data_IF_302922564331
#
_entry.id   IF_302922564331
#
_cell.length_a   1.000
_cell.length_b   1.000
_cell.length_c   1.000
_cell.angle_alpha   90.00
_cell.angle_beta   90.00
_cell.angle_gamma   90.00
#
_symmetry.space_group_name_H-M   'P 1'
#
loop_
_entity.id
_entity.type
_entity.pdbx_description
1 polymer ?
#
# COMPACT_ATOMS: atom_id res chain seq x y z
N UNK A 1 -39.02 -3.89 22.30
CA UNK A 1 -38.78 -3.39 23.12
C UNK A 1 -37.25 -2.85 23.39
N UNK A 2 -36.92 -2.25 22.68
CA UNK A 2 -35.17 -2.02 22.71
C UNK A 2 -34.37 -1.72 24.38
N UNK A 3 -33.90 -2.50 24.71
CA UNK A 3 -32.92 -2.61 25.95
C UNK A 3 -32.23 -1.84 26.09
N UNK A 4 -32.49 -0.55 26.64
CA UNK A 4 -31.21 0.44 26.44
C UNK A 4 -30.24 -0.01 27.77
N UNK A 5 -28.95 -0.69 27.26
CA UNK A 5 -27.78 -1.42 27.88
C UNK A 5 -27.59 -0.22 28.88
N UNK A 6 -27.62 0.34 29.80
CA UNK A 6 -26.94 1.39 30.27
C UNK A 6 -25.22 1.15 30.63
N UNK A 7 -24.93 1.59 29.76
CA UNK A 7 -23.73 1.89 29.10
C UNK A 7 -22.63 2.80 29.84
N UNK A 8 -22.28 2.37 31.10
CA UNK A 8 -21.43 3.31 32.13
C UNK A 8 -20.63 4.20 31.37
N UNK A 9 -20.83 5.34 31.11
CA UNK A 9 -19.72 6.98 30.54
C UNK A 9 -18.56 6.03 30.87
N UNK A 10 -17.59 6.45 30.21
CA UNK A 10 -16.29 6.67 30.23
C UNK A 10 -16.04 7.91 30.95
N UNK A 11 -14.80 8.08 32.04
CA UNK A 11 -14.85 9.46 32.32
C UNK A 11 -14.46 9.84 30.86
N UNK A 12 -13.82 11.23 30.70
CA UNK A 12 -13.51 11.72 29.82
C UNK A 12 -11.76 12.17 30.14
N UNK A 13 -11.38 12.35 31.82
CA UNK A 13 -10.69 12.18 32.27
C UNK A 13 -10.31 10.90 32.95
N UNK A 14 -9.69 9.76 32.41
CA UNK A 14 -9.47 8.52 33.65
C UNK A 14 -8.23 8.51 34.41
N UNK A 15 -8.88 8.70 35.72
CA UNK A 15 -7.31 9.31 36.85
C UNK A 15 -6.60 7.47 36.77
N UNK A 16 -6.72 6.51 35.80
CA UNK A 16 -6.00 4.95 36.50
C UNK A 16 -4.63 5.45 35.43
N UNK A 17 -4.52 6.62 34.32
CA UNK A 17 -3.70 6.70 33.24
C UNK A 17 -2.76 7.83 33.71
N UNK A 18 -2.67 8.14 35.06
CA UNK A 18 -1.93 9.18 35.54
C UNK A 18 -0.82 8.17 36.46
N UNK A 19 0.31 8.67 36.82
CA UNK A 19 1.14 8.78 37.41
C UNK A 19 1.52 9.72 38.42
N UNK A 20 0.77 9.12 39.48
CA UNK A 20 0.76 9.98 40.23
C UNK A 20 1.93 10.20 41.84
N UNK A 21 3.19 9.46 41.96
CA UNK A 21 4.35 9.15 42.14
C UNK A 21 4.78 10.18 41.65
N UNK A 22 4.73 10.66 40.20
CA UNK A 22 5.50 11.97 39.63
C UNK A 22 4.97 13.05 39.83
N UNK A 23 5.75 14.42 40.11
CA UNK A 23 5.64 15.78 40.29
C UNK A 23 4.72 16.44 38.51
N UNK A 24 4.04 16.82 38.00
CA UNK A 24 3.65 17.33 36.99
C UNK A 24 4.46 18.51 36.32
N UNK A 25 5.51 18.87 37.10
CA UNK A 25 6.46 20.14 36.85
C UNK A 25 7.40 19.28 36.69
N UNK A 26 7.87 18.13 37.65
CA UNK A 26 9.01 17.28 36.79
C UNK A 26 9.61 16.52 35.51
N UNK A 27 8.07 16.23 35.39
CA UNK A 27 7.74 15.11 34.23
C UNK A 27 5.94 14.77 34.14
N UNK A 28 6.09 16.18 33.15
CA UNK A 28 4.46 16.07 32.29
C UNK A 28 3.55 14.95 31.95
N UNK A 29 4.78 14.54 31.31
CA UNK A 29 4.50 13.55 30.15
C UNK A 29 4.14 11.86 30.85
N UNK A 30 5.14 11.73 31.76
CA UNK A 30 5.41 10.40 32.70
C UNK A 30 4.22 10.93 33.93
N UNK A 31 3.63 11.85 34.44
CA UNK A 31 2.46 12.42 35.25
C UNK A 31 1.33 12.21 34.53
N UNK A 32 1.23 12.33 33.38
CA UNK A 32 -0.21 12.62 32.69
C UNK A 32 -0.25 10.81 31.92
N UNK A 33 0.88 10.25 31.58
CA UNK A 33 0.44 8.91 30.64
C UNK A 33 1.07 7.58 31.75
N UNK A 34 1.80 7.72 32.55
CA UNK A 34 2.18 6.82 33.16
C UNK A 34 1.86 5.62 33.60
N UNK A 35 0.71 6.04 34.51
CA UNK A 35 -0.13 5.39 34.20
C UNK A 35 -0.87 3.73 33.03
N UNK A 36 -1.42 4.86 31.86
CA UNK A 36 -1.62 4.20 31.09
C UNK A 36 -0.56 3.50 30.03
N UNK A 37 0.65 3.98 30.04
CA UNK A 37 1.78 3.00 29.84
C UNK A 37 2.17 1.70 30.16
N UNK A 38 1.89 1.76 31.79
CA UNK A 38 2.03 0.77 32.89
C UNK A 38 0.59 -0.61 32.35
N UNK A 39 -0.43 0.04 31.94
CA UNK A 39 -1.48 -0.64 32.09
C UNK A 39 -1.46 -0.94 30.55
N UNK A 40 -0.89 -0.32 29.33
CA UNK A 40 -0.71 -0.43 27.67
C UNK A 40 1.05 -1.23 27.92
N UNK A 41 2.04 -1.95 28.04
CA UNK A 41 3.23 -2.57 27.49
C UNK A 41 3.35 -2.38 25.98
N UNK A 42 4.44 -2.12 25.45
CA UNK A 42 4.23 -2.10 24.25
C UNK A 42 4.47 -3.87 24.10
N UNK A 43 3.81 -4.20 22.80
CA UNK A 43 3.99 -5.81 22.67
C UNK A 43 5.43 -5.63 21.31
N UNK A 44 5.70 -7.27 21.43
CA UNK A 44 6.69 -6.69 20.41
C UNK A 44 6.56 -6.64 19.01
N UNK A 45 5.22 -7.35 18.80
CA UNK A 45 4.87 -6.77 17.44
C UNK A 45 4.82 -5.24 17.21
N UNK A 46 4.83 -4.05 17.72
CA UNK A 46 4.55 -3.02 17.58
C UNK A 46 6.08 -1.66 17.43
N UNK A 47 6.01 -1.41 16.90
CA UNK A 47 6.88 -0.36 16.92
C UNK A 47 6.63 0.86 18.08
N UNK A 48 5.38 1.29 17.77
CA UNK A 48 4.99 2.51 19.08
C UNK A 48 3.77 1.15 19.43
N UNK A 49 2.82 2.33 20.31
CA UNK A 49 1.28 1.76 21.05
C UNK A 49 0.93 3.03 21.80
N UNK A 50 -0.05 3.20 21.11
CA UNK A 50 -0.89 4.59 21.77
C UNK A 50 -2.90 4.25 21.74
N UNK A 51 -3.21 5.18 22.48
CA UNK A 51 -4.96 5.06 22.09
C UNK A 51 -5.39 5.01 20.82
N UNK A 52 -4.57 5.14 19.91
CA UNK A 52 -5.61 4.65 18.32
C UNK A 52 -4.86 3.43 17.94
N UNK A 53 -3.86 2.75 18.60
CA UNK A 53 -3.66 1.47 17.88
C UNK A 53 -5.09 0.58 19.26
N UNK A 54 -5.19 0.97 20.28
CA UNK A 54 -5.84 0.08 21.25
C UNK A 54 -7.75 0.80 20.36
N UNK A 55 -7.83 1.81 19.70
CA UNK A 55 -9.23 2.17 19.25
C UNK A 55 -9.01 1.21 17.76
N UNK A 56 -7.99 0.76 17.37
CA UNK A 56 -7.92 0.10 16.41
C UNK A 56 -7.85 -1.43 16.55
N UNK A 57 -6.86 -1.90 17.66
CA UNK A 57 -7.44 -3.46 17.89
C UNK A 57 -9.23 -3.72 18.56
N UNK A 58 -9.55 -2.58 18.87
CA UNK A 58 -10.97 -2.98 19.33
C UNK A 58 -12.06 -2.83 18.09
N UNK A 59 -11.81 -2.42 17.52
CA UNK A 59 -12.25 -2.02 16.23
C UNK A 59 -12.23 -3.37 15.46
N UNK A 60 -11.25 -4.09 15.18
CA UNK A 60 -10.74 -5.48 14.86
C UNK A 60 -11.26 -6.58 15.37
N UNK A 61 -11.16 -6.21 16.52
CA UNK A 61 -12.00 -7.36 17.26
C UNK A 61 -13.60 -7.53 16.98
N UNK A 62 -14.48 -5.79 17.19
CA UNK A 62 -15.61 -5.90 16.69
C UNK A 62 -16.12 -6.44 15.32
N UNK A 63 -15.51 -6.19 14.50
CA UNK A 63 -15.78 -6.44 13.17
C UNK A 63 -15.42 -8.34 12.87
N UNK A 64 -14.68 -8.74 13.25
CA UNK A 64 -14.45 -10.15 13.48
C UNK A 64 -15.45 -10.57 14.10
N UNK A 65 -16.00 -10.20 15.42
CA UNK A 65 -17.15 -10.93 16.30
C UNK A 65 -18.69 -10.77 15.52
N UNK A 66 -18.24 -9.54 14.86
CA UNK A 66 -19.65 -9.04 13.72
C UNK A 66 -19.59 -9.96 12.63
N UNK A 67 -18.50 -10.62 11.64
CA UNK A 67 -18.33 -11.32 10.52
C UNK A 67 -18.89 -13.32 11.10
N UNK A 68 -17.71 -13.13 12.06
CA UNK A 68 -18.33 -14.57 12.55
C UNK A 68 -19.93 -14.45 13.04
N UNK A 69 -20.76 -13.95 13.52
CA UNK A 69 -22.03 -13.49 13.51
C UNK A 69 -22.95 -14.34 12.28
N UNK A 70 -22.10 -13.24 11.40
CA UNK A 70 -22.80 -13.62 10.13
C UNK A 70 -22.62 -14.84 9.38
N UNK A 71 -21.70 -15.24 9.35
CA UNK A 71 -21.21 -16.97 8.91
C UNK A 71 -22.17 -17.82 9.67
N UNK A 72 -23.00 -17.49 10.54
CA UNK A 72 -24.18 -18.66 11.48
C UNK A 72 -25.74 -17.77 11.42
N UNK A 73 -25.59 -16.84 10.13
CA UNK A 73 -27.13 -16.34 9.49
C UNK A 73 -27.34 -16.84 8.35
N UNK A 74 -28.64 -17.63 8.13
CA UNK A 74 -28.92 -18.09 6.92
C UNK A 74 -29.56 -16.64 6.06
N UNK A 75 -28.46 -16.15 5.46
CA UNK A 75 -28.82 -15.12 4.90
C UNK A 75 -29.52 -15.18 3.07
N UNK A 76 -30.65 -14.32 3.05
CA UNK A 76 -30.91 -14.46 1.47
C UNK A 76 -29.58 -14.29 0.13
N UNK A 77 -30.10 -15.38 -0.87
CA UNK A 77 -28.91 -15.55 -1.81
C UNK A 77 -28.93 -13.46 -2.84
N UNK A 78 -27.64 -13.35 -2.48
CA UNK A 78 -27.17 -12.29 -3.19
C UNK A 78 -27.25 -11.06 -2.31
N UNK A 79 -27.68 -10.94 -0.95
CA UNK A 79 -27.87 -10.15 0.06
C UNK A 79 -26.34 -9.97 0.28
N UNK A 80 -26.46 -8.66 0.73
CA UNK A 80 -25.26 -8.33 1.66
C UNK A 80 -24.61 -9.21 2.89
N UNK A 81 -25.38 -9.40 3.44
CA UNK A 81 -24.90 -10.38 4.72
C UNK A 81 -24.24 -12.09 4.16
N UNK A 82 -25.25 -12.72 3.14
CA UNK A 82 -24.37 -13.27 1.97
C UNK A 82 -23.23 -13.23 1.73
N UNK A 83 -22.50 -12.19 0.95
CA UNK A 83 -21.39 -11.68 0.19
C UNK A 83 -20.47 -11.49 1.21
N UNK A 84 -20.49 -10.75 2.65
CA UNK A 84 -19.96 -11.14 3.82
C UNK A 84 -19.32 -11.76 4.39
N UNK A 85 -20.50 -13.17 4.30
CA UNK A 85 -20.26 -14.49 4.84
C UNK A 85 -19.24 -15.15 4.22
N UNK A 86 -19.58 -15.06 2.83
CA UNK A 86 -18.85 -15.76 1.70
C UNK A 86 -17.19 -15.39 1.95
N UNK A 87 -17.46 -14.05 1.72
CA UNK A 87 -15.78 -13.62 1.80
C UNK A 87 -15.42 -14.07 3.10
N UNK A 88 -15.37 -13.94 3.51
CA UNK A 88 -14.73 -13.96 5.49
C UNK A 88 -14.79 -15.64 5.10
N UNK A 89 -15.89 -16.62 4.90
CA UNK A 89 -14.95 -18.25 5.22
C UNK A 89 -14.43 -18.32 3.77
N UNK A 90 -14.34 -17.89 2.61
CA UNK A 90 -13.35 -17.90 1.71
C UNK A 90 -11.88 -17.63 2.39
N UNK A 91 -11.95 -15.88 3.39
CA UNK A 91 -10.42 -16.09 3.51
C UNK A 91 -9.88 -16.98 4.86
N UNK A 92 -10.63 -17.91 5.59
CA UNK A 92 -10.41 -18.70 6.98
C UNK A 92 -10.78 -19.90 5.98
N UNK A 93 -10.76 -20.50 5.01
CA UNK A 93 -10.21 -21.75 4.09
C UNK A 93 -8.89 -21.74 4.26
N UNK A 94 -8.16 -21.56 5.09
CA UNK A 94 -6.69 -22.33 5.24
C UNK A 94 -6.32 -23.51 4.62
N UNK A 95 -6.97 -24.33 4.19
CA UNK A 95 -7.38 -25.51 3.77
C UNK A 95 -7.34 -25.40 1.74
N UNK A 96 -7.91 -24.80 1.63
CA UNK A 96 -8.26 -24.36 0.03
C UNK A 96 -6.82 -23.13 -0.22
N UNK A 97 -6.76 -22.20 0.82
CA UNK A 97 -6.09 -21.44 0.57
C UNK A 97 -4.45 -21.68 -0.22
N UNK A 98 -4.11 -22.68 0.91
CA UNK A 98 -2.47 -23.37 0.96
C UNK A 98 -2.71 -24.30 -0.24
N UNK A 99 -3.60 -25.17 -0.79
CA UNK A 99 -3.92 -25.84 -1.84
C UNK A 99 -3.70 -25.25 -3.07
N UNK A 100 -4.44 -23.71 -3.30
CA UNK A 100 -4.17 -23.25 -4.52
C UNK A 100 -2.60 -22.12 -4.48
N UNK A 101 -2.09 -21.86 -3.11
CA UNK A 101 -0.86 -21.29 -3.25
C UNK A 101 -0.79 -19.88 -4.43
N UNK A 102 0.66 -20.09 -4.60
CA UNK A 102 0.55 -19.06 -5.76
C UNK A 102 0.05 -19.35 -7.44
N UNK A 103 -0.77 -20.61 -7.33
CA UNK A 103 -1.34 -20.60 -8.72
C UNK A 103 -2.37 -19.73 -9.38
N UNK A 104 -3.05 -18.90 -8.40
CA UNK A 104 -3.63 -17.56 -8.80
C UNK A 104 -2.89 -16.64 -9.49
N UNK A 105 -1.65 -16.40 -8.69
CA UNK A 105 -0.45 -15.00 -9.50
C UNK A 105 -0.13 -16.06 -10.73
N UNK A 106 0.10 -17.20 -11.22
CA UNK A 106 0.47 -17.10 -12.34
C UNK A 106 0.13 -16.59 -13.24
N UNK A 107 -1.00 -16.53 -14.01
CA UNK A 107 -1.38 -16.05 -15.61
C UNK A 107 -1.18 -14.25 -14.73
N UNK A 108 -0.92 -13.59 -14.11
CA UNK A 108 -0.88 -12.07 -14.59
C UNK A 108 0.63 -11.88 -14.22
N UNK A 109 1.48 -12.98 -13.33
CA UNK A 109 2.25 -12.52 -13.63
C UNK A 109 3.31 -12.97 -14.97
N UNK A 110 2.92 -14.24 -15.40
CA UNK A 110 3.16 -14.99 -16.98
C UNK A 110 3.14 -13.51 -18.27
N UNK A 111 1.63 -12.55 -18.15
CA UNK A 111 1.61 -11.79 -18.76
C UNK A 111 2.07 -10.56 -18.34
N UNK A 112 2.80 -10.23 -17.53
CA UNK A 112 3.54 -8.90 -17.24
C UNK A 112 5.06 -9.64 -18.02
N UNK A 113 5.77 -10.62 -17.57
CA UNK A 113 6.54 -11.27 -18.14
C UNK A 113 7.26 -11.45 -19.93
N UNK A 114 5.29 -11.69 -20.39
CA UNK A 114 5.66 -12.07 -21.71
C UNK A 114 5.72 -10.20 -21.83
N UNK A 115 5.58 -9.20 -21.96
CA UNK A 115 5.66 -7.90 -22.22
C UNK A 115 6.90 -7.75 -23.02
N UNK A 116 6.57 -7.55 -24.55
CA UNK A 116 8.14 -7.58 -25.67
C UNK A 116 8.26 -6.18 -25.99
N UNK A 117 7.66 -5.68 -25.82
CA UNK A 117 7.40 -4.03 -26.38
C UNK A 117 7.28 -2.73 -25.14
N UNK A 118 8.00 -1.79 -25.48
CA UNK A 118 7.20 -0.49 -24.37
C UNK A 118 5.89 0.07 -24.69
N UNK A 119 5.17 -0.36 -25.74
CA UNK A 119 3.74 0.05 -26.10
C UNK A 119 2.80 -0.81 -25.25
N UNK A 120 2.97 -1.77 -24.67
CA UNK A 120 2.39 -3.05 -23.91
C UNK A 120 2.83 -2.14 -22.54
N UNK A 121 3.59 -1.77 -22.12
CA UNK A 121 3.48 -1.44 -20.86
C UNK A 121 2.52 -0.52 -20.28
N UNK A 122 1.79 0.01 -21.24
CA UNK A 122 0.79 1.05 -20.95
C UNK A 122 -0.17 0.22 -20.49
N UNK A 123 -0.90 -0.39 -20.99
CA UNK A 123 -2.04 -1.65 -20.27
C UNK A 123 -1.25 -2.36 -19.26
N UNK A 124 -0.81 -3.19 -19.32
CA UNK A 124 -0.02 -3.64 -17.84
C UNK A 124 -0.09 -2.93 -16.91
N UNK A 125 0.52 -1.19 -16.69
CA UNK A 125 0.07 -0.33 -15.57
C UNK A 125 -0.85 -0.21 -15.21
N UNK A 126 -2.01 0.06 -16.35
CA UNK A 126 -3.34 0.53 -16.00
C UNK A 126 -4.21 -0.73 -15.49
N UNK A 127 -3.94 -1.62 -16.03
CA UNK A 127 -4.17 -3.04 -15.41
C UNK A 127 -3.88 -3.42 -13.94
N UNK A 128 -2.30 -3.00 -13.44
CA UNK A 128 -1.67 -2.71 -12.35
C UNK A 128 -2.94 -1.29 -10.87
N UNK A 129 -2.68 -0.15 -11.51
CA UNK A 129 -3.49 0.51 -11.07
C UNK A 129 -5.04 -0.05 -10.73
N UNK A 130 -5.33 -0.77 -11.73
CA UNK A 130 -7.26 -0.74 -11.15
C UNK A 130 -7.13 -1.89 -10.38
N UNK A 131 -6.23 -2.80 -10.34
CA UNK A 131 -6.45 -4.30 -9.19
C UNK A 131 -5.64 -4.02 -8.12
N UNK A 132 -4.27 -3.56 -8.00
CA UNK A 132 -3.54 -3.96 -6.77
C UNK A 132 -2.71 -3.22 -6.12
N UNK A 133 -2.08 -2.88 -7.22
CA UNK A 133 -0.60 -1.84 -6.89
C UNK A 133 -0.55 -0.48 -7.73
N UNK A 134 0.55 0.47 -7.59
CA UNK A 134 1.03 1.51 -7.88
C UNK A 134 2.07 1.66 -8.81
N UNK A 135 2.60 0.74 -9.63
CA UNK A 135 3.78 0.66 -10.14
C UNK A 135 4.47 2.18 -10.81
N UNK A 136 5.18 3.04 -10.51
CA UNK A 136 5.85 4.62 -11.21
C UNK A 136 5.01 5.62 -10.66
N UNK A 137 3.82 5.61 -10.76
CA UNK A 137 3.00 6.82 -10.15
C UNK A 137 2.05 6.35 -9.51
N UNK A 138 1.45 7.10 -9.15
CA UNK A 138 0.20 6.74 -8.08
C UNK A 138 -1.09 7.77 -9.25
N UNK A 139 -2.25 7.69 -9.12
CA UNK A 139 -3.03 8.30 -10.01
C UNK A 139 -4.56 8.28 -8.78
N UNK A 140 -4.95 9.35 -8.42
CA UNK A 140 -6.19 9.34 -7.58
C UNK A 140 -7.42 10.60 -8.26
N UNK A 141 -8.55 10.76 -7.75
CA UNK A 141 -9.18 11.97 -8.57
C UNK A 141 -10.27 12.04 -7.02
N UNK A 142 -9.56 13.48 -6.55
CA UNK A 142 -10.33 14.11 -4.97
C UNK A 142 -10.71 15.60 -5.30
N UNK A 143 -11.23 16.18 -4.45
CA UNK A 143 -11.32 17.51 -4.55
C UNK A 143 -9.94 18.50 -4.83
N UNK A 144 -9.99 19.44 -5.90
CA UNK A 144 -8.92 20.75 -5.64
C UNK A 144 -8.90 21.20 -4.21
N UNK A 145 -7.51 21.12 -4.08
CA UNK A 145 -6.90 21.75 -2.93
C UNK A 145 -7.29 23.38 -3.58
N UNK A 146 -7.82 23.86 -3.95
CA UNK A 146 -7.78 25.68 -4.11
C UNK A 146 -9.24 25.71 -4.79
N UNK A 147 -10.04 24.90 -5.31
CA UNK A 147 -11.40 24.78 -5.35
C UNK A 147 -12.40 23.43 -5.17
N UNK A 148 -12.64 23.55 -3.58
CA UNK A 148 -13.46 22.10 -3.07
C UNK A 148 -14.50 21.52 -3.94
N UNK A 149 -15.44 22.99 -4.79
CA UNK A 149 -16.50 22.34 -5.23
C UNK A 149 -16.32 21.21 -6.73
N UNK A 150 -14.96 21.17 -7.23
CA UNK A 150 -14.55 20.38 -8.18
C UNK A 150 -13.92 19.30 -7.43
N UNK A 151 -13.53 18.42 -8.36
CA UNK A 151 -12.59 17.06 -8.37
C UNK A 151 -11.91 17.36 -9.26
N UNK A 152 -10.47 17.27 -8.95
CA UNK A 152 -9.48 16.83 -9.89
C UNK A 152 -8.69 16.03 -10.24
N UNK A 153 -8.09 15.35 -11.22
CA UNK A 153 -7.33 14.26 -10.92
C UNK A 153 -5.58 14.45 -10.65
N UNK A 154 -5.44 13.87 -9.76
CA UNK A 154 -3.67 14.00 -9.40
C UNK A 154 -3.09 12.49 -9.53
N UNK A 155 -1.85 13.51 -10.07
CA UNK A 155 -0.54 12.03 -10.26
C UNK A 155 0.56 12.61 -9.30
N UNK A 156 0.73 11.47 -8.08
CA UNK A 156 1.89 11.79 -7.54
C UNK A 156 2.71 10.54 -8.07
N UNK A 157 4.14 11.01 -7.17
CA UNK A 157 5.39 9.78 -6.63
C UNK A 157 4.38 8.47 -6.40
N UNK A 158 4.79 6.90 -6.78
CA UNK A 158 4.67 5.84 -6.37
C UNK A 158 5.50 4.93 -7.04
N UNK A 159 5.07 3.55 -6.29
CA UNK A 159 5.83 2.42 -6.92
C UNK A 159 7.61 1.96 -6.11
N UNK A 160 7.70 2.66 -4.76
CA UNK A 160 8.74 2.19 -3.78
C UNK A 160 7.89 1.20 -3.08
N UNK A 161 8.49 0.13 -2.95
CA UNK A 161 7.93 -1.12 -2.20
C UNK A 161 8.16 -1.26 -0.88
N UNK A 162 9.27 -0.41 -0.61
CA UNK A 162 9.74 0.17 0.94
C UNK A 162 9.25 1.31 1.37
N UNK A 163 8.29 2.15 0.43
CA UNK A 163 7.39 3.61 0.86
C UNK A 163 8.32 4.58 1.12
N UNK A 164 9.47 4.49 1.36
CA UNK A 164 10.03 5.39 1.63
C UNK A 164 11.91 5.64 1.00
N UNK A 165 12.29 6.85 0.01
CA UNK A 165 13.30 7.01 -0.63
C UNK A 165 14.62 6.31 0.48
N UNK A 166 14.43 7.41 1.38
CA UNK A 166 15.61 6.94 1.99
C UNK A 166 16.26 5.57 2.98
N UNK A 167 15.31 4.36 2.54
CA UNK A 167 16.01 3.15 2.80
C UNK A 167 16.22 2.70 1.88
N UNK A 168 16.24 3.62 0.34
CA UNK A 168 16.85 2.79 -0.84
C UNK A 168 18.46 3.88 -0.88
N UNK A 169 18.23 4.67 -0.68
CA UNK A 169 19.34 6.09 -0.83
C UNK A 169 20.77 5.84 0.46
N UNK A 170 19.96 6.02 1.76
CA UNK A 170 20.75 6.33 2.97
C UNK A 170 21.93 4.86 2.98
N UNK A 171 23.18 5.05 3.08
CA UNK A 171 24.03 3.74 3.60
C UNK A 171 23.96 3.59 4.61
N UNK A 172 23.14 4.23 6.17
CA UNK A 172 22.56 3.71 7.13
C UNK A 172 21.68 2.39 6.79
N UNK A 173 21.15 2.26 5.98
CA UNK A 173 19.72 1.37 5.28
C UNK A 173 20.16 0.37 4.91
N UNK A 174 21.90 0.19 4.76
CA UNK A 174 21.55 -1.39 3.67
C UNK A 174 21.70 -2.23 4.63
N UNK A 175 20.77 -2.49 5.70
CA UNK A 175 20.63 -3.93 6.38
C UNK A 175 19.05 -3.64 5.90
N UNK A 176 18.64 -2.94 5.54
CA UNK A 176 17.12 -2.90 5.05
C UNK A 176 16.88 -3.19 3.55
N UNK A 177 18.24 -2.67 3.44
CA UNK A 177 18.13 -3.38 2.19
C UNK A 177 18.51 -4.80 1.72
N UNK A 178 19.40 -5.41 2.34
CA UNK A 178 19.95 -6.31 2.42
C UNK A 178 18.15 -7.48 2.56
N UNK A 179 17.52 -6.96 3.62
CA UNK A 179 16.54 -8.38 3.73
C UNK A 179 16.11 -8.00 2.82
N UNK A 180 15.26 -6.65 2.38
CA UNK A 180 14.31 -6.73 1.11
C UNK A 180 14.88 -7.74 -0.06
N UNK A 181 16.48 -7.46 -0.47
CA UNK A 181 16.73 -8.49 -1.71
C UNK A 181 15.78 -9.75 -1.28
N UNK A 182 16.42 -10.14 -0.04
CA UNK A 182 15.84 -11.89 0.41
C UNK A 182 14.87 -11.79 0.30
N UNK A 183 13.78 -10.59 0.81
CA UNK A 183 12.13 -10.82 0.85
C UNK A 183 11.70 -10.59 -0.91
N UNK A 184 12.01 -10.50 -1.79
CA UNK A 184 12.48 -10.49 -3.07
C UNK A 184 12.43 -11.64 -3.71
N UNK A 185 13.25 -12.47 -3.70
CA UNK A 185 14.08 -13.77 -3.57
C UNK A 185 12.39 -14.61 -3.55
N UNK A 186 12.33 -14.77 -2.15
CA UNK A 186 11.03 -15.32 -1.75
C UNK A 186 10.02 -15.14 -2.73
N UNK A 187 9.78 -13.91 -2.76
CA UNK A 187 8.05 -13.98 -3.68
C UNK A 187 8.47 -14.47 -4.79
N UNK A 188 9.56 -14.18 -5.70
CA UNK A 188 9.67 -15.06 -6.53
C UNK A 188 9.24 -16.12 -7.19
N UNK A 189 10.08 -17.07 -5.99
CA UNK A 189 10.30 -18.06 -5.58
C UNK A 189 9.11 -18.67 -5.58
N UNK A 190 8.27 -18.15 -4.60
CA UNK A 190 6.54 -18.31 -4.49
C UNK A 190 5.74 -18.30 -5.43
N UNK A 191 6.15 -16.98 -6.80
CA UNK A 191 5.55 -16.90 -7.83
C UNK A 191 6.13 -18.03 -8.70
N UNK A 192 6.70 -19.02 -8.46
CA UNK A 192 7.38 -19.98 -9.41
C UNK A 192 7.97 -19.00 -10.68
N UNK A 193 9.18 -18.08 -10.71
CA UNK A 193 10.32 -17.80 -11.52
C UNK A 193 11.00 -19.07 -11.32
N UNK A 194 11.86 -19.39 -12.05
CA UNK A 194 13.02 -20.21 -12.16
C UNK A 194 14.45 -19.89 -11.66
N UNK A 195 14.31 -20.57 -10.47
CA UNK A 195 15.43 -20.37 -9.66
C UNK A 195 17.10 -19.71 -10.36
N UNK A 196 17.64 -20.24 -11.51
CA UNK A 196 18.68 -19.60 -12.68
C UNK A 196 17.78 -17.76 -13.02
N UNK A 197 16.73 -17.43 -12.57
CA UNK A 197 16.51 -16.38 -12.87
C UNK A 197 15.75 -15.17 -11.73
N UNK A 198 16.09 -15.55 -10.58
CA UNK A 198 15.44 -15.35 -8.98
C UNK A 198 16.87 -14.25 -9.30
N UNK A 199 17.80 -14.09 -9.09
CA UNK A 199 18.88 -13.06 -8.77
C UNK A 199 19.12 -11.89 -9.81
N UNK A 200 18.46 -12.31 -11.05
CA UNK A 200 18.40 -11.35 -12.28
C UNK A 200 17.12 -10.68 -12.41
N UNK A 201 16.36 -11.11 -11.46
CA UNK A 201 14.77 -10.42 -11.55
C UNK A 201 15.19 -9.46 -9.74
N UNK A 202 15.48 -10.38 -8.85
CA UNK A 202 15.99 -9.05 -7.67
C UNK A 202 16.59 -7.89 -8.08
N UNK A 203 18.28 -7.92 -8.96
CA UNK A 203 18.45 -7.21 -9.04
C UNK A 203 17.76 -5.92 -10.33
N UNK A 204 16.55 -6.44 -11.12
CA UNK A 204 15.68 -5.79 -11.67
C UNK A 204 15.15 -5.00 -11.00
N UNK A 205 14.45 -5.37 -9.85
CA UNK A 205 13.56 -4.56 -9.22
C UNK A 205 14.61 -3.47 -8.17
N UNK A 206 15.68 -3.83 -7.91
CA UNK A 206 16.48 -2.72 -7.18
C UNK A 206 17.17 -2.02 -8.63
N UNK A 207 17.17 -2.41 -9.59
CA UNK A 207 17.40 -1.39 -10.35
C UNK A 207 16.73 -0.05 -10.77
N UNK A 208 15.67 -0.60 -10.73
CA UNK A 208 14.11 0.68 -11.16
C UNK A 208 13.92 0.94 -9.69
N UNK A 209 13.74 0.57 -8.96
CA UNK A 209 13.17 1.15 -7.72
C UNK A 209 14.34 1.96 -6.68
N UNK A 210 16.01 2.35 -7.06
CA UNK A 210 16.66 2.54 -7.04
C UNK A 210 16.78 4.16 -7.48
N UNK A 211 16.50 4.01 -8.71
CA UNK A 211 16.49 5.14 -9.48
C UNK A 211 15.46 5.52 -10.03
N UNK A 212 13.94 5.21 -8.85
CA UNK A 212 13.17 5.85 -8.69
C UNK A 212 12.65 6.94 -7.32
N UNK A 213 13.87 6.12 -6.34
CA UNK A 213 13.87 6.95 -4.87
C UNK A 213 14.97 8.16 -5.37
N UNK A 214 15.79 8.31 -6.54
CA UNK A 214 16.90 9.43 -6.85
C UNK A 214 16.12 10.86 -6.79
N UNK A 215 14.61 10.39 -7.32
CA UNK A 215 14.03 12.04 -7.38
C UNK A 215 12.41 11.88 -6.23
N UNK A 216 12.27 10.95 -6.28
CA UNK A 216 11.13 11.13 -5.39
C UNK A 216 11.31 11.82 -4.34
N UNK A 217 10.30 12.64 -3.74
CA UNK A 217 10.39 13.38 -2.47
C UNK A 217 10.43 12.72 -1.22
N UNK A 218 11.21 13.17 -0.16
CA UNK A 218 11.41 12.50 0.86
C UNK A 218 10.11 13.26 1.91
N UNK A 219 9.73 11.90 2.96
CA UNK A 219 8.53 12.95 4.20
C UNK A 219 8.91 14.22 4.29
N UNK A 220 10.16 14.53 4.60
CA UNK A 220 10.05 16.16 4.88
C UNK A 220 9.52 16.72 3.55
N UNK A 221 9.87 17.02 2.61
CA UNK A 221 9.59 17.60 1.67
C UNK A 221 7.67 17.32 0.95
N UNK A 222 7.24 16.10 1.30
CA UNK A 222 5.67 15.72 0.99
C UNK A 222 5.20 16.69 1.68
N UNK A 223 5.80 17.32 3.13
CA UNK A 223 4.72 17.93 4.29
C UNK A 223 4.81 19.34 3.54
N UNK A 224 5.28 19.76 2.81
CA UNK A 224 5.09 21.45 1.82
C UNK A 224 3.94 20.92 0.86
N UNK A 225 2.31 21.24 1.11
CA UNK A 225 1.35 21.31 0.54
C UNK A 225 1.35 21.84 -0.53
N UNK A 226 1.43 23.44 -0.50
CA UNK A 226 2.04 24.14 -2.07
C UNK A 226 2.46 24.09 -2.97
N UNK A 227 3.69 23.36 -2.08
CA UNK A 227 4.71 22.61 -3.41
C UNK A 227 4.15 21.54 -4.10
N UNK A 228 3.53 20.91 -3.75
CA UNK A 228 2.21 19.79 -4.48
C UNK A 228 1.00 20.28 -5.32
N UNK A 229 1.12 21.52 -5.26
CA UNK A 229 0.13 21.72 -6.04
C UNK A 229 0.59 22.74 -7.33
N UNK A 230 0.45 21.40 -8.27
CA UNK A 230 1.05 21.59 -9.41
C UNK A 230 -0.06 21.45 -10.84
N UNK A 231 -0.89 22.70 -11.03
CA UNK A 231 -1.97 22.10 -12.26
C UNK A 231 -1.35 22.29 -13.62
N UNK A 232 -1.34 21.49 -14.04
CA UNK A 232 -0.77 21.15 -15.62
C UNK A 232 -2.07 20.97 -16.72
N UNK A 233 -2.11 21.68 -17.98
CA UNK A 233 -2.82 21.58 -18.52
C UNK A 233 -3.10 19.93 -19.18
N UNK A 234 -4.17 19.09 -19.49
CA UNK A 234 -4.21 17.55 -19.82
C UNK A 234 -3.20 18.04 -21.36
N UNK A 235 -3.10 18.42 -22.41
CA UNK A 235 -2.65 18.51 -23.61
C UNK A 235 -0.54 18.90 -23.50
N UNK A 236 -0.95 19.37 -22.56
CA UNK A 236 0.66 20.07 -22.03
C UNK A 236 1.38 18.39 -21.07
N UNK A 237 0.39 18.04 -20.03
CA UNK A 237 0.56 16.93 -19.48
C UNK A 237 1.27 15.65 -19.84
N UNK A 238 0.43 15.64 -21.14
CA UNK A 238 0.71 14.44 -22.06
C UNK A 238 1.60 14.26 -23.18
N UNK A 239 2.52 15.91 -23.79
CA UNK A 239 3.65 15.56 -24.17
C UNK A 239 4.88 15.72 -23.21
N UNK A 240 5.04 16.04 -21.86
CA UNK A 240 6.16 16.33 -21.18
C UNK A 240 5.99 14.92 -20.81
N UNK A 241 5.13 14.21 -20.10
CA UNK A 241 4.93 12.49 -19.80
C UNK A 241 4.87 11.74 -20.69
N UNK A 242 5.12 11.54 -21.63
CA UNK A 242 5.06 11.02 -22.77
C UNK A 242 5.47 9.21 -23.13
N UNK A 243 6.14 8.92 -22.08
CA UNK A 243 5.90 7.24 -22.17
C UNK A 243 5.13 6.21 -22.09
N UNK A 244 3.40 6.93 -21.18
CA UNK A 244 2.20 6.48 -21.48
C UNK A 244 1.65 6.67 -22.65
N UNK A 245 0.73 6.21 -23.38
CA UNK A 245 -0.38 6.17 -24.08
C UNK A 245 -1.22 6.49 -23.14
N UNK A 246 -1.47 7.99 -22.72
CA UNK A 246 -2.51 8.47 -22.08
C UNK A 246 -4.11 8.25 -21.95
N UNK A 247 -4.42 8.57 -23.45
CA UNK A 247 -5.89 7.96 -23.96
C UNK A 247 -5.83 6.56 -23.40
N UNK A 248 -5.53 5.76 -23.95
CA UNK A 248 -5.16 4.28 -23.83
C UNK A 248 -5.67 3.89 -22.41
N UNK A 249 -4.70 4.45 -21.49
CA UNK A 249 -4.56 4.52 -19.76
C UNK A 249 -6.29 5.07 -19.73
N UNK A 250 -6.10 6.23 -19.53
CA UNK A 250 -7.93 6.99 -18.62
C UNK A 250 -8.88 6.37 -19.70
N UNK A 251 -8.95 5.55 -20.66
CA UNK A 251 -10.07 4.49 -20.96
C UNK A 251 -9.89 3.46 -20.13
N UNK A 252 -8.56 2.77 -19.73
CA UNK A 252 -8.50 1.76 -19.24
C UNK A 252 -8.94 1.67 -17.46
N UNK A 253 -8.73 3.23 -17.48
CA UNK A 253 -9.10 3.63 -15.74
C UNK A 253 -10.68 4.10 -15.60
N UNK A 254 -11.03 3.63 -16.56
CA UNK A 254 -12.50 4.41 -16.30
C UNK A 254 -12.67 5.66 -16.19
N UNK A 255 -11.41 6.72 -16.50
CA UNK A 255 -11.42 7.94 -16.03
C UNK A 255 -11.69 9.27 -17.12
N UNK A 256 -12.97 9.90 -16.91
CA UNK A 256 -14.00 10.64 -17.54
C UNK A 256 -12.97 11.88 -18.47
N UNK A 257 -13.96 12.44 -19.14
CA UNK A 257 -13.27 14.10 -19.20
C UNK A 257 -12.63 15.18 -18.23
N UNK A 258 -11.69 15.52 -18.70
CA UNK A 258 -10.98 16.55 -17.44
C UNK A 258 -10.15 17.77 -18.35
N UNK A 259 -9.92 18.93 -17.71
CA UNK A 259 -8.71 19.83 -18.35
C UNK A 259 -7.50 19.98 -18.01
N UNK A 260 -7.58 19.57 -16.66
CA UNK A 260 -6.24 19.69 -15.58
C UNK A 260 -5.76 18.41 -14.77
N UNK A 261 -4.79 18.33 -14.84
CA UNK A 261 -4.10 17.46 -14.01
C UNK A 261 -3.49 17.89 -12.65
N UNK A 262 -3.35 18.14 -11.59
CA UNK A 262 -2.90 18.12 -10.40
C UNK A 262 -1.37 17.28 -10.44
N UNK A 263 -0.59 17.72 -10.07
CA UNK A 263 1.19 16.73 -10.07
C UNK A 263 1.56 17.11 -9.31
N UNK A 264 1.82 16.02 -8.38
CA UNK A 264 2.20 16.51 -6.59
C UNK A 264 3.52 16.71 -6.74
N UNK A 265 4.29 15.53 -7.78
CA UNK A 265 6.03 15.67 -7.62
C UNK A 265 6.00 15.32 -8.51
N UNK A 266 6.45 16.75 -9.04
CA UNK A 266 6.87 16.64 -11.03
C UNK A 266 7.84 16.25 -11.12
N UNK A 267 9.07 15.84 -10.41
CA UNK A 267 10.62 15.59 -10.75
C UNK A 267 10.27 14.20 -10.64
N UNK A 268 9.69 13.46 -9.61
CA UNK A 268 9.26 11.99 -9.42
C UNK A 268 8.33 11.19 -10.49
N UNK A 269 7.42 11.85 -10.80
CA UNK A 269 6.92 11.63 -12.23
C UNK A 269 7.47 11.45 -13.29
N UNK A 270 8.19 12.49 -13.77
CA UNK A 270 9.06 13.12 -15.17
C UNK A 270 10.03 11.75 -14.62
N UNK A 271 11.06 11.41 -13.84
CA UNK A 271 11.85 10.32 -13.82
C UNK A 271 11.02 9.26 -13.87
N UNK A 272 9.66 8.94 -13.50
CA UNK A 272 8.86 7.60 -13.70
C UNK A 272 8.67 7.37 -15.45
N UNK A 273 8.09 8.21 -15.96
CA UNK A 273 8.43 8.49 -16.96
C UNK A 273 9.40 8.18 -18.41
N UNK A 274 10.81 9.02 -17.68
CA UNK A 274 12.14 8.53 -18.53
C UNK A 274 12.53 7.13 -18.48
N UNK A 275 12.08 6.58 -16.92
CA UNK A 275 12.22 4.84 -16.95
C UNK A 275 11.53 3.98 -17.46
N UNK A 276 10.15 4.13 -17.69
CA UNK A 276 9.49 3.50 -18.95
C UNK A 276 9.95 4.06 -20.22
N UNK A 277 10.18 4.96 -20.53
CA UNK A 277 11.24 5.17 -21.73
C UNK A 277 12.54 4.41 -22.15
N UNK A 278 13.34 4.57 -20.76
CA UNK A 278 14.81 4.04 -20.98
C UNK A 278 15.22 3.09 -20.06
N UNK A 279 14.79 2.65 -19.03
CA UNK A 279 14.98 1.43 -18.75
C UNK A 279 15.39 0.24 -19.09
N UNK A 280 16.06 -0.78 -19.01
CA UNK A 280 16.11 -2.03 -19.60
C UNK A 280 14.28 -2.89 -19.05
N UNK A 281 14.17 -3.07 -20.74
CA UNK A 281 12.86 -3.58 -20.74
C UNK A 281 12.28 -5.06 -19.67
N UNK A 282 13.43 -5.78 -19.73
CA UNK A 282 13.45 -6.99 -18.87
C UNK A 282 13.40 -6.78 -17.04
N UNK A 283 13.90 -5.14 -16.75
CA UNK A 283 14.30 -4.81 -15.30
C UNK A 283 13.08 -4.29 -14.97
N UNK A 284 11.77 -3.61 -15.81
CA UNK A 284 10.80 -3.22 -15.64
C UNK A 284 9.92 -4.47 -15.82
N UNK A 285 9.73 -5.43 -16.46
CA UNK A 285 8.99 -7.01 -16.09
C UNK A 285 9.28 -7.24 -14.77
N UNK A 286 10.48 -7.71 -14.72
CA UNK A 286 10.26 -7.77 -12.94
C UNK A 286 10.16 -7.18 -11.81
N UNK A 287 10.34 -5.56 -12.29
CA UNK A 287 9.66 -4.48 -11.21
C UNK A 287 8.32 -4.66 -10.93
N UNK A 288 7.54 -4.42 -11.87
CA UNK A 288 5.90 -4.68 -12.57
C UNK A 288 5.27 -6.38 -12.30
N UNK A 289 6.12 -7.34 -12.21
CA UNK A 289 6.25 -8.31 -11.46
C UNK A 289 6.01 -8.93 -10.02
N UNK A 290 7.35 -8.15 -9.22
CA UNK A 290 7.16 -7.56 -7.74
C UNK A 290 6.34 -6.75 -7.28
N UNK A 291 5.92 -5.94 -7.83
CA UNK A 291 4.97 -4.97 -7.23
C UNK A 291 3.81 -5.95 -7.39
N UNK A 292 3.01 -6.75 -8.29
CA UNK A 292 1.79 -6.82 -8.64
C UNK A 292 1.81 -8.61 -7.43
N UNK A 293 2.63 -9.20 -7.80
CA UNK A 293 2.75 -10.49 -6.50
C UNK A 293 3.24 -10.11 -4.53
N UNK A 294 3.89 -8.78 -4.34
CA UNK A 294 3.65 -8.19 -3.12
C UNK A 294 2.66 -7.35 -2.42
N UNK A 295 1.51 -6.78 -3.44
CA UNK A 295 0.76 -6.74 -3.34
C UNK A 295 -0.98 -7.38 -3.24
N UNK A 296 -0.28 -8.87 -3.57
CA UNK A 296 -1.47 -10.01 -3.91
C UNK A 296 -0.65 -10.19 -2.73
N UNK A 297 0.17 -10.26 -1.95
CA UNK A 297 0.93 -11.52 -0.83
C UNK A 297 -0.12 -11.48 0.55
N UNK A 298 -1.09 -10.74 0.69
CA UNK A 298 -1.30 -10.74 2.10
C UNK A 298 -2.58 -11.80 1.83
N UNK A 299 -2.43 -12.16 0.56
CA UNK A 299 -3.94 -13.13 0.25
C UNK A 299 -3.70 -15.19 0.22
N UNK A 300 -2.98 -15.24 -0.16
CA UNK A 300 -2.63 -16.51 0.13
C UNK A 300 -1.86 -16.86 2.17
N UNK A 301 -2.35 -17.76 2.61
CA UNK A 301 -2.04 -18.36 3.55
C UNK A 301 -0.52 -18.65 3.89
N UNK A 302 0.18 -19.77 2.72
CA UNK A 302 1.48 -19.77 2.88
C UNK A 302 2.53 -18.55 2.71
N UNK A 303 1.83 -17.30 1.86
CA UNK A 303 2.86 -15.69 1.78
C UNK A 303 2.37 -15.09 3.33
N UNK A 304 1.48 -15.44 3.91
CA UNK A 304 1.00 -14.46 5.31
C UNK A 304 2.16 -14.96 6.35
N UNK A 305 2.25 -16.16 6.65
CA UNK A 305 3.05 -16.75 7.28
C UNK A 305 4.70 -16.33 7.05
N UNK A 306 5.15 -16.26 5.64
CA UNK A 306 6.48 -15.78 5.18
C UNK A 306 6.65 -14.22 5.67
N UNK A 307 5.42 -13.60 5.95
CA UNK A 307 5.63 -11.89 5.89
C UNK A 307 5.44 -11.48 7.68
N UNK A 308 4.83 -13.03 7.97
CA UNK A 308 4.72 -12.75 10.02
C UNK A 308 6.39 -12.58 10.62
N UNK A 309 7.11 -13.48 10.08
CA UNK A 309 8.08 -13.36 10.21
C UNK A 309 9.52 -11.98 9.91
N UNK A 310 9.13 -11.25 9.39
CA UNK A 310 10.17 -9.82 8.75
C UNK A 310 9.70 -8.17 9.25
N UNK A 311 8.54 -8.66 10.32
CA UNK A 311 8.54 -7.44 11.64
C UNK A 311 9.64 -8.08 12.66
#
# INVERSE_FOLDING_TARGET
>A
MASCQNTSKTPAIDMANFDLSVAPDADFYQYATGGWQKNNPLKPEYSRYGSFDVLRDNNEKRINELFSEMTKISAAPGSVEQKISDLYKMGLDSTRLNAEGAAPLKSAVGEILSVEDRGQLTGIVAKLHTTVANPFFGVGVQADLMNSDINALYISQSGLTMGNRDYYLDPENEHIRKGYKEYLGRIFRFAGIPEADVEKAVAGVMNVEMKLAEKSWSNVELRNIPAQYNPTAKADFEKIYDAVDWEAYYKAMGIGDFETIIVTTPSAVANANDLLKNAPLEDIRYYLAAQYIDAAAPYPVSYTHLRAHET
#
